data_IF_096947626244
#
_entry.id   IF_096947626244
#
_cell.length_a   1.000
_cell.length_b   1.000
_cell.length_c   1.000
_cell.angle_alpha   90.00
_cell.angle_beta   90.00
_cell.angle_gamma   90.00
#
_symmetry.space_group_name_H-M   'P 1'
#
loop_
_entity.id
_entity.type
_entity.pdbx_description
1 polymer ?
#
# COMPACT_ATOMS: atom_id res chain seq x y z
N UNK A 1 4.83 2.82 -24.10
CA UNK A 1 4.50 3.21 -22.51
C UNK A 1 3.14 3.24 -22.58
N UNK A 2 1.95 1.88 -21.91
CA UNK A 2 0.55 2.41 -21.69
C UNK A 2 0.32 1.70 -20.62
N UNK A 3 0.26 2.13 -19.56
CA UNK A 3 -0.73 2.56 -17.93
C UNK A 3 -1.90 1.38 -18.27
N UNK A 4 -2.18 0.57 -17.88
CA UNK A 4 -3.29 -0.31 -17.73
C UNK A 4 -3.98 -0.03 -16.50
N UNK A 5 -4.94 0.93 -16.46
CA UNK A 5 -5.88 1.07 -15.02
C UNK A 5 -6.62 -0.25 -15.42
N UNK A 6 -7.05 -0.62 -13.98
CA UNK A 6 -8.09 -1.56 -14.24
C UNK A 6 -9.03 -0.89 -12.45
N UNK A 7 -10.43 -0.57 -13.20
CA UNK A 7 -11.48 0.16 -12.54
C UNK A 7 -12.42 -0.85 -12.17
N UNK A 8 -12.66 -0.02 -10.75
CA UNK A 8 -14.01 -0.76 -10.16
C UNK A 8 -15.03 -1.62 -10.12
N UNK A 9 -16.06 -2.21 -9.23
CA UNK A 9 -17.07 -2.47 -9.11
C UNK A 9 -17.10 -2.36 -7.87
N UNK A 10 -18.77 -1.68 -7.30
CA UNK A 10 -19.16 -1.44 -6.14
C UNK A 10 -20.31 -2.43 -5.94
N UNK A 11 -20.64 -2.88 -5.22
CA UNK A 11 -22.67 -2.56 -4.73
C UNK A 11 -22.89 -2.84 -3.58
N UNK A 12 -23.61 -1.81 -2.75
CA UNK A 12 -24.46 -1.43 -1.62
C UNK A 12 -25.19 -2.37 -0.70
N UNK A 13 -26.01 -2.03 0.32
CA UNK A 13 -26.42 -1.17 0.52
C UNK A 13 -26.40 -1.08 1.98
N UNK A 14 -27.31 -0.36 2.50
CA UNK A 14 -27.81 0.11 4.20
C UNK A 14 -28.67 -0.05 5.04
N UNK A 15 -28.89 -0.58 6.02
CA UNK A 15 -29.54 -0.04 7.34
C UNK A 15 -29.21 -0.08 8.45
N UNK A 16 -29.51 1.00 9.40
CA UNK A 16 -30.68 2.18 9.51
C UNK A 16 -30.34 3.13 10.91
N UNK A 17 -30.84 4.50 10.70
CA UNK A 17 -30.29 4.92 11.59
C UNK A 17 -31.42 5.02 12.50
N UNK A 18 -31.36 5.35 13.94
CA UNK A 18 -32.11 5.74 14.51
C UNK A 18 -32.11 6.47 15.98
N UNK A 19 -32.02 7.59 15.82
CA UNK A 19 -32.56 8.52 16.32
C UNK A 19 -32.97 8.43 17.34
N UNK A 20 -32.43 9.68 18.58
CA UNK A 20 -31.95 9.05 19.97
C UNK A 20 -31.89 10.17 21.00
N UNK A 21 -32.65 11.99 20.27
CA UNK A 21 -31.54 12.77 21.05
C UNK A 21 -32.51 12.62 23.04
N UNK A 22 -31.71 12.65 23.89
CA UNK A 22 -31.81 12.86 24.93
C UNK A 22 -30.69 13.74 25.68
N UNK A 23 -31.22 14.85 26.08
CA UNK A 23 -30.49 15.92 27.05
C UNK A 23 -30.54 14.86 28.31
N UNK A 24 -28.76 15.12 29.23
CA UNK A 24 -28.73 14.49 30.17
C UNK A 24 -27.60 14.34 30.65
N UNK A 25 -27.21 15.42 31.64
CA UNK A 25 -25.51 15.66 31.81
C UNK A 25 -25.66 14.34 32.78
N UNK A 26 -24.85 13.53 33.10
CA UNK A 26 -23.76 12.82 34.51
C UNK A 26 -23.55 11.62 33.65
N UNK A 27 -22.01 11.68 34.17
CA UNK A 27 -21.02 10.64 34.20
C UNK A 27 -20.49 9.33 32.85
N UNK A 28 -21.74 9.10 31.99
CA UNK A 28 -21.25 8.57 30.89
C UNK A 28 -20.81 8.69 30.11
N UNK A 29 -19.79 9.99 29.50
CA UNK A 29 -18.98 10.23 29.00
C UNK A 29 -17.20 10.05 29.19
N UNK A 30 -16.82 9.20 29.78
CA UNK A 30 -16.03 8.77 30.19
C UNK A 30 -15.57 7.27 29.65
N UNK A 31 -16.60 7.02 28.99
CA UNK A 31 -16.39 5.52 28.51
C UNK A 31 -16.01 5.02 26.79
N UNK A 32 -15.94 5.97 26.42
CA UNK A 32 -15.71 5.89 24.72
C UNK A 32 -15.07 7.64 24.28
N UNK A 33 -14.02 7.36 24.04
CA UNK A 33 -13.55 8.67 23.81
C UNK A 33 -13.83 8.35 22.19
N UNK A 34 -14.56 9.00 20.64
CA UNK A 34 -14.42 8.92 19.87
C UNK A 34 -13.59 9.95 19.40
N UNK A 35 -12.71 9.88 18.67
CA UNK A 35 -11.79 10.48 18.17
C UNK A 35 -12.50 11.08 16.63
N UNK A 36 -13.45 11.34 16.84
CA UNK A 36 -14.49 12.16 15.36
C UNK A 36 -14.34 13.34 15.55
N UNK A 37 -14.72 13.65 14.25
CA UNK A 37 -15.27 15.48 13.92
C UNK A 37 -16.23 15.65 15.10
N UNK A 38 -17.24 15.11 15.75
CA UNK A 38 -18.03 15.31 17.11
C UNK A 38 -17.56 15.80 18.17
N UNK A 39 -16.15 15.05 18.49
CA UNK A 39 -15.26 15.30 19.65
C UNK A 39 -14.51 16.64 19.61
N UNK A 40 -13.92 16.82 18.32
CA UNK A 40 -13.32 18.03 18.03
C UNK A 40 -14.06 19.57 17.45
N UNK A 41 -15.41 19.09 17.48
CA UNK A 41 -16.28 20.44 17.02
C UNK A 41 -17.47 20.33 18.69
N UNK A 42 -17.18 19.56 19.58
CA UNK A 42 -17.51 19.98 20.67
C UNK A 42 -17.02 21.75 21.45
N UNK A 43 -18.06 22.64 21.85
CA UNK A 43 -17.37 23.75 22.34
C UNK A 43 -17.03 23.42 23.78
N UNK A 44 -17.59 22.37 24.71
CA UNK A 44 -17.17 21.31 25.91
C UNK A 44 -15.36 20.92 26.04
N UNK A 45 -15.23 20.66 24.62
CA UNK A 45 -14.04 19.98 24.38
C UNK A 45 -12.62 20.59 24.14
N UNK A 46 -13.29 22.18 23.65
CA UNK A 46 -12.45 23.03 23.46
C UNK A 46 -11.18 23.14 24.69
N UNK A 47 -11.98 23.58 25.91
CA UNK A 47 -10.45 24.04 26.88
C UNK A 47 -9.69 22.87 27.08
N UNK A 48 -10.26 21.55 26.97
CA UNK A 48 -9.42 20.23 27.13
C UNK A 48 -8.14 20.31 25.57
N UNK A 49 -8.99 20.45 24.57
CA UNK A 49 -8.18 20.41 23.38
C UNK A 49 -7.37 21.26 23.52
N UNK A 50 -7.51 22.62 23.80
CA UNK A 50 -6.73 23.78 23.80
C UNK A 50 -5.08 22.80 25.10
N UNK A 51 -5.55 22.71 26.10
CA UNK A 51 -4.69 22.42 27.05
C UNK A 51 -3.39 20.77 26.24
N UNK A 52 -3.82 20.34 25.44
CA UNK A 52 -3.60 19.13 24.97
C UNK A 52 -2.60 19.43 23.84
N UNK A 53 -3.41 19.96 23.33
CA UNK A 53 -2.34 20.81 22.00
C UNK A 53 -1.26 21.92 22.39
N UNK A 54 -1.37 22.64 24.12
CA UNK A 54 0.32 23.31 24.10
C UNK A 54 1.11 22.18 24.70
N UNK A 55 0.67 21.26 25.76
CA UNK A 55 1.24 19.66 25.93
C UNK A 55 2.00 19.56 24.34
N UNK A 56 1.04 19.37 23.80
CA UNK A 56 1.85 18.62 22.45
C UNK A 56 2.88 19.48 21.58
N UNK A 57 2.46 20.54 21.34
CA UNK A 57 3.98 21.75 20.82
C UNK A 57 4.78 22.17 21.67
N UNK A 58 4.34 21.78 23.32
CA UNK A 58 5.47 22.29 24.20
C UNK A 58 7.41 22.03 23.84
N UNK A 59 7.45 20.66 23.51
CA UNK A 59 8.73 20.09 23.50
C UNK A 59 9.45 21.18 21.49
N UNK A 60 8.76 21.47 20.69
CA UNK A 60 9.01 22.16 19.67
C UNK A 60 9.14 23.51 20.43
N UNK A 61 8.34 24.27 20.85
CA UNK A 61 8.13 25.76 21.41
C UNK A 61 9.68 25.44 21.89
N UNK A 62 10.23 24.90 23.23
CA UNK A 62 11.09 24.96 23.85
C UNK A 62 12.70 24.64 23.05
N UNK A 63 12.92 23.80 22.18
CA UNK A 63 13.74 23.32 20.69
C UNK A 63 13.63 25.08 19.92
N UNK A 64 12.40 25.72 19.91
CA UNK A 64 12.69 27.34 19.01
C UNK A 64 13.41 28.02 19.76
N UNK A 65 13.00 28.33 21.37
CA UNK A 65 13.68 29.17 22.53
C UNK A 65 14.87 28.44 22.16
N UNK A 66 15.54 27.77 22.52
CA UNK A 66 16.81 27.03 22.86
C UNK A 66 17.46 27.56 21.54
N UNK A 67 17.16 27.29 20.73
CA UNK A 67 17.75 27.98 18.99
C UNK A 67 18.29 29.30 19.07
N UNK A 68 17.45 29.91 19.58
CA UNK A 68 16.98 31.36 19.30
C UNK A 68 17.82 31.81 20.19
N UNK A 69 18.58 31.50 21.42
CA UNK A 69 19.07 31.55 22.91
C UNK A 69 20.55 31.68 22.37
N UNK A 70 20.94 29.81 21.59
CA UNK A 70 21.89 29.88 21.36
C UNK A 70 22.74 30.37 20.28
N UNK A 71 22.13 31.44 19.39
CA UNK A 71 22.33 31.64 17.67
C UNK A 71 23.15 30.80 17.59
N UNK A 72 22.61 29.41 17.13
CA UNK A 72 23.33 28.82 16.07
C UNK A 72 22.76 28.53 15.00
N UNK A 73 23.53 29.21 13.44
CA UNK A 73 23.32 28.90 12.68
C UNK A 73 22.39 27.40 12.22
N UNK A 74 21.77 27.62 11.39
CA UNK A 74 20.89 26.23 10.59
C UNK A 74 21.90 25.12 10.28
N UNK A 75 22.46 24.28 11.27
CA UNK A 75 23.56 23.11 11.43
C UNK A 75 22.66 22.19 9.65
N UNK A 76 24.08 22.29 8.74
CA UNK A 76 24.02 21.30 7.61
C UNK A 76 24.83 20.28 7.28
N UNK A 77 24.25 19.15 7.53
CA UNK A 77 24.64 17.72 7.64
C UNK A 77 24.67 17.39 6.05
N UNK A 78 25.86 16.72 5.85
CA UNK A 78 26.30 15.88 4.58
C UNK A 78 25.86 14.69 4.65
N UNK A 79 24.80 13.86 4.54
CA UNK A 79 24.57 12.47 4.20
C UNK A 79 26.04 11.50 3.73
N UNK A 80 25.67 10.07 4.26
CA UNK A 80 26.90 9.12 2.83
C UNK A 80 26.48 9.28 1.69
N UNK A 81 25.68 9.76 1.40
CA UNK A 81 24.95 9.39 -0.39
C UNK A 81 24.96 10.95 -0.87
N UNK A 82 25.82 11.76 0.11
CA UNK A 82 26.28 12.96 -0.50
C UNK A 82 24.97 13.95 -0.53
N UNK A 83 23.68 13.88 -0.34
CA UNK A 83 22.33 14.37 0.55
C UNK A 83 22.89 15.15 1.46
N UNK A 84 22.49 16.76 1.10
CA UNK A 84 22.64 18.00 1.73
C UNK A 84 21.36 18.22 2.61
N UNK A 85 21.60 18.13 4.22
CA UNK A 85 20.49 18.75 4.91
C UNK A 85 20.57 19.70 5.86
N UNK A 86 19.97 20.80 5.53
CA UNK A 86 20.29 22.18 6.37
C UNK A 86 19.47 22.07 7.34
N UNK A 87 19.09 21.99 8.70
CA UNK A 87 18.72 22.13 9.64
C UNK A 87 17.78 23.57 9.45
N UNK A 88 16.27 23.49 9.79
CA UNK A 88 15.51 24.55 9.61
C UNK A 88 15.83 25.83 11.33
N UNK A 89 15.68 27.13 10.27
CA UNK A 89 15.89 27.96 11.33
C UNK A 89 14.92 28.34 12.38
N UNK A 90 14.91 28.70 13.28
CA UNK A 90 14.06 28.87 14.60
C UNK A 90 12.96 29.29 13.87
N UNK A 91 12.70 30.11 13.57
CA UNK A 91 11.44 30.99 12.21
C UNK A 91 10.85 30.13 11.93
N UNK A 92 11.46 29.04 11.10
CA UNK A 92 11.10 28.29 9.85
C UNK A 92 10.12 27.11 10.96
N UNK A 93 10.71 26.61 11.42
CA UNK A 93 10.22 25.79 12.93
C UNK A 93 8.98 26.17 13.85
N UNK A 94 9.02 27.78 13.88
CA UNK A 94 7.75 28.67 14.70
C UNK A 94 6.58 28.29 13.63
N UNK A 95 7.02 29.03 12.10
CA UNK A 95 5.58 28.72 11.38
C UNK A 95 5.45 27.53 10.91
N UNK A 96 5.74 26.35 11.26
CA UNK A 96 5.14 24.98 11.42
C UNK A 96 4.57 24.45 12.50
N UNK A 97 4.28 25.51 13.35
CA UNK A 97 3.86 24.92 14.26
C UNK A 97 2.22 25.81 14.00
N UNK A 98 1.34 24.89 13.61
CA UNK A 98 -0.13 25.61 13.56
C UNK A 98 -1.02 26.31 14.85
N UNK A 99 -1.41 27.30 14.03
CA UNK A 99 -1.91 27.79 15.13
C UNK A 99 -3.27 27.08 15.96
N UNK A 100 -3.63 27.31 17.26
CA UNK A 100 -4.73 26.11 17.69
C UNK A 100 -6.03 25.74 17.01
N UNK A 101 -6.53 26.94 16.20
CA UNK A 101 -7.68 27.07 15.58
C UNK A 101 -7.06 25.97 14.48
N UNK A 102 -6.59 26.26 13.88
CA UNK A 102 -5.75 25.73 12.58
C UNK A 102 -5.60 24.17 12.36
N UNK A 103 -4.89 23.75 13.95
CA UNK A 103 -4.76 22.20 14.32
C UNK A 103 -6.28 21.65 14.62
N UNK A 104 -6.86 22.55 14.94
CA UNK A 104 -8.95 21.59 15.47
C UNK A 104 -9.19 21.49 14.05
N UNK A 105 -9.21 22.62 13.03
CA UNK A 105 -9.73 22.36 11.82
C UNK A 105 -8.90 21.46 11.34
N UNK A 106 -7.97 20.87 11.63
CA UNK A 106 -7.32 19.68 10.79
C UNK A 106 -7.72 18.43 11.39
N UNK A 107 -7.50 18.69 12.67
CA UNK A 107 -8.44 17.23 13.25
C UNK A 107 -9.79 17.01 13.26
N UNK A 108 -10.62 18.01 13.03
CA UNK A 108 -11.89 18.13 12.46
C UNK A 108 -12.39 17.40 10.80
N UNK A 109 -11.65 18.14 9.80
CA UNK A 109 -11.49 17.38 8.91
C UNK A 109 -10.88 16.00 8.16
N UNK A 110 -9.49 15.67 9.44
CA UNK A 110 -9.35 14.22 9.13
C UNK A 110 -9.42 13.57 10.40
N UNK A 111 -10.87 12.76 10.51
CA UNK A 111 -11.28 11.87 12.04
C UNK A 111 -9.60 10.90 11.99
N UNK A 112 -9.01 10.81 13.32
CA UNK A 112 -8.28 10.10 13.26
C UNK A 112 -8.92 8.46 13.41
N UNK A 113 -10.04 8.49 13.14
CA UNK A 113 -10.48 7.24 12.95
C UNK A 113 -10.39 6.73 11.39
N UNK A 114 -10.53 7.73 10.59
CA UNK A 114 -10.14 7.33 9.55
C UNK A 114 -9.10 6.80 8.92
N UNK A 115 -7.75 8.07 9.51
CA UNK A 115 -6.50 7.46 9.51
C UNK A 115 -6.24 6.52 9.88
N UNK A 116 -6.93 5.78 10.94
CA UNK A 116 -6.65 4.56 11.39
C UNK A 116 -6.91 3.26 10.96
N UNK A 117 -7.79 3.35 10.20
CA UNK A 117 -8.53 2.74 9.38
C UNK A 117 -7.78 2.58 7.81
N UNK A 118 -7.45 3.60 7.39
CA UNK A 118 -6.57 3.91 6.39
C UNK A 118 -4.84 2.93 6.50
N UNK A 119 -4.55 3.72 7.64
CA UNK A 119 -3.70 2.73 8.28
C UNK A 119 -3.27 1.40 8.66
N UNK A 120 -4.58 0.64 9.21
CA UNK A 120 -4.35 -0.52 9.08
C UNK A 120 -4.73 -1.21 7.69
N UNK A 121 -5.47 -0.87 7.19
CA UNK A 121 -5.44 -1.55 5.53
C UNK A 121 -3.98 -1.53 4.31
N UNK A 122 -3.43 -0.49 4.83
CA UNK A 122 -2.08 -0.03 4.42
C UNK A 122 -1.23 -1.39 5.18
N UNK A 123 -0.94 -1.36 6.74
CA UNK A 123 -0.52 -2.34 7.49
C UNK A 123 -0.99 -3.83 6.70
N UNK A 124 -2.12 -4.20 6.47
CA UNK A 124 -2.54 -5.46 6.17
C UNK A 124 -1.96 -5.83 4.53
N UNK A 125 -1.66 -4.77 4.00
CA UNK A 125 -1.64 -4.91 2.28
C UNK A 125 -0.53 -4.96 2.30
N UNK A 126 0.78 -4.66 3.45
CA UNK A 126 1.95 -4.83 3.45
C UNK A 126 2.50 -6.15 3.89
N UNK A 127 1.41 -6.45 4.75
CA UNK A 127 1.24 -8.03 5.24
C UNK A 127 1.29 -9.23 4.05
N UNK A 128 0.12 -9.01 3.38
CA UNK A 128 0.00 -9.27 2.10
C UNK A 128 0.63 -9.81 1.27
N UNK A 129 1.83 -8.47 1.14
CA UNK A 129 2.63 -8.28 -0.24
C UNK A 129 3.55 -9.09 0.15
N UNK A 130 4.26 -9.31 1.51
CA UNK A 130 5.08 -10.46 2.10
C UNK A 130 4.83 -11.64 1.85
N UNK A 131 3.25 -12.08 2.29
CA UNK A 131 3.00 -13.35 2.24
C UNK A 131 3.11 -14.06 0.99
N UNK A 132 2.60 -12.77 -0.12
CA UNK A 132 2.57 -13.05 -1.69
C UNK A 132 3.70 -13.90 -2.24
N UNK A 133 4.57 -12.87 -1.71
CA UNK A 133 6.16 -13.55 -2.11
C UNK A 133 6.58 -14.53 -1.53
N UNK A 134 6.38 -14.48 -0.24
CA UNK A 134 6.97 -15.98 0.29
C UNK A 134 5.85 -17.24 -0.53
N UNK A 135 4.99 -17.32 -1.06
CA UNK A 135 3.89 -18.29 -1.72
C UNK A 135 4.41 -18.45 -3.02
N UNK A 136 4.78 -17.31 -3.31
CA UNK A 136 5.50 -17.40 -4.83
C UNK A 136 6.87 -17.44 -5.15
N UNK A 137 7.41 -17.81 -3.88
CA UNK A 137 8.54 -18.29 -4.09
C UNK A 137 9.51 -18.70 -5.27
N UNK A 138 11.06 -18.50 -5.68
CA UNK A 138 11.59 -19.25 -7.02
C UNK A 138 11.18 -20.82 -7.34
N UNK A 139 11.17 -21.73 -6.28
CA UNK A 139 10.53 -22.82 -6.22
C UNK A 139 9.65 -23.46 -6.17
N UNK A 140 8.69 -22.13 -5.88
CA UNK A 140 6.87 -22.29 -6.31
C UNK A 140 6.83 -23.14 -7.68
N UNK A 141 5.79 -23.58 -7.59
CA UNK A 141 4.88 -23.84 -9.18
C UNK A 141 5.25 -22.61 -9.89
N UNK A 142 4.76 -22.36 -11.12
CA UNK A 142 4.88 -21.27 -12.21
C UNK A 142 3.34 -21.55 -12.78
N UNK A 143 2.70 -20.38 -13.14
CA UNK A 143 1.20 -20.21 -12.97
C UNK A 143 1.42 -20.84 -14.93
N UNK A 144 2.73 -20.64 -15.58
CA UNK A 144 2.36 -21.11 -17.00
C UNK A 144 1.88 -22.58 -17.44
N UNK A 145 0.72 -22.31 -18.19
CA UNK A 145 -0.07 -23.23 -18.93
C UNK A 145 0.50 -24.13 -20.45
N UNK A 146 0.86 -22.83 -20.92
CA UNK A 146 1.13 -23.28 -22.04
C UNK A 146 2.33 -22.07 -22.84
N UNK A 147 3.43 -22.63 -23.29
CA UNK A 147 4.69 -21.85 -24.01
C UNK A 147 4.74 -22.44 -25.10
N UNK A 148 4.66 -21.36 -26.17
CA UNK A 148 5.00 -20.71 -27.56
C UNK A 148 6.63 -20.85 -27.38
N UNK A 149 7.63 -21.58 -28.19
CA UNK A 149 8.58 -21.75 -28.58
C UNK A 149 9.30 -22.14 -29.63
N UNK A 150 10.10 -21.46 -30.58
CA UNK A 150 11.12 -21.87 -31.65
C UNK A 150 12.53 -22.19 -30.86
N UNK A 151 13.23 -23.59 -30.92
CA UNK A 151 14.57 -23.56 -29.92
C UNK A 151 14.56 -23.00 -28.75
N UNK A 152 15.36 -22.88 -28.68
CA UNK A 152 15.85 -22.21 -27.22
C UNK A 152 15.22 -20.49 -26.86
N UNK A 153 14.18 -19.88 -28.14
CA UNK A 153 13.70 -18.43 -28.08
C UNK A 153 12.32 -19.12 -27.44
N UNK A 154 11.91 -18.24 -26.62
CA UNK A 154 10.57 -17.97 -26.35
C UNK A 154 9.55 -17.10 -27.27
N UNK A 155 8.44 -17.53 -27.83
CA UNK A 155 7.54 -16.88 -28.47
C UNK A 155 6.07 -16.01 -27.36
N UNK A 156 5.78 -16.65 -26.29
CA UNK A 156 5.08 -16.24 -25.55
C UNK A 156 4.51 -17.56 -24.93
N UNK A 157 3.76 -17.12 -23.49
CA UNK A 157 3.71 -17.99 -23.22
C UNK A 157 1.84 -17.44 -22.62
N UNK A 158 1.26 -18.94 -22.01
CA UNK A 158 -0.20 -18.38 -21.24
C UNK A 158 -0.18 -19.03 -19.86
N UNK A 159 -0.81 -17.89 -19.14
CA UNK A 159 -0.74 -18.46 -17.41
C UNK A 159 -1.94 -19.25 -16.98
N UNK A 160 -2.53 -19.46 -16.05
CA UNK A 160 -3.52 -20.32 -15.39
C UNK A 160 -4.81 -19.53 -15.31
N UNK A 161 -4.38 -18.12 -16.02
CA UNK A 161 -5.82 -17.11 -15.34
C UNK A 161 -6.39 -17.23 -16.80
N UNK A 162 -5.28 -17.67 -17.37
CA UNK A 162 -5.56 -17.03 -19.63
C UNK A 162 -4.79 -16.06 -19.98
N UNK A 163 -4.15 -15.31 -19.03
CA UNK A 163 -3.53 -14.02 -19.40
C UNK A 163 -2.27 -14.55 -20.19
N UNK A 164 -1.80 -13.52 -21.05
CA UNK A 164 -0.88 -14.63 -22.32
C UNK A 164 0.41 -12.71 -22.27
N UNK A 165 1.11 -13.51 -22.12
CA UNK A 165 2.55 -12.81 -22.04
C UNK A 165 3.29 -13.02 -23.53
N UNK A 166 3.63 -11.81 -24.54
CA UNK A 166 4.54 -11.97 -25.67
C UNK A 166 5.62 -11.39 -25.66
N UNK A 167 6.75 -12.30 -26.44
CA UNK A 167 7.68 -11.65 -27.05
C UNK A 167 8.08 -10.90 -28.22
N UNK A 168 9.28 -10.26 -28.52
CA UNK A 168 9.79 -9.82 -30.06
C UNK A 168 9.06 -10.91 -30.74
N UNK A 169 9.33 -12.26 -31.22
CA UNK A 169 8.82 -13.12 -32.31
C UNK A 169 6.92 -13.52 -31.76
N UNK A 170 6.58 -13.36 -30.60
CA UNK A 170 5.07 -13.60 -30.99
C UNK A 170 4.49 -12.62 -31.21
N UNK A 171 4.59 -12.14 -31.80
CA UNK A 171 3.90 -10.93 -32.27
C UNK A 171 2.18 -11.16 -32.80
N UNK A 172 2.42 -12.25 -33.57
CA UNK A 172 1.21 -12.86 -33.82
C UNK A 172 -0.05 -13.20 -32.83
N UNK A 173 0.48 -13.38 -31.95
CA UNK A 173 -0.24 -14.09 -30.45
C UNK A 173 -1.17 -12.77 -30.06
N UNK A 174 -1.08 -11.31 -30.61
CA UNK A 174 -1.88 -10.18 -29.85
C UNK A 174 -2.88 -9.74 -30.52
N UNK A 175 -3.15 -9.94 -32.05
CA UNK A 175 -4.45 -10.45 -32.36
C UNK A 175 -5.11 -11.87 -32.50
N UNK A 176 -4.73 -12.55 -31.83
CA UNK A 176 -5.65 -13.78 -31.65
C UNK A 176 -6.07 -13.77 -30.52
N UNK A 177 -5.27 -13.38 -29.16
CA UNK A 177 -5.64 -13.10 -27.92
C UNK A 177 -7.06 -11.62 -27.62
N UNK A 178 -6.67 -11.13 -28.90
CA UNK A 178 -7.89 -9.77 -28.90
C UNK A 178 -8.80 -10.27 -29.36
N UNK A 179 -8.91 -11.19 -30.47
CA UNK A 179 -10.10 -11.91 -30.97
C UNK A 179 -10.61 -13.02 -29.98
N UNK A 180 -9.77 -13.43 -29.19
CA UNK A 180 -10.61 -13.99 -27.96
C UNK A 180 -11.44 -13.69 -27.02
N UNK A 181 -10.63 -12.22 -26.83
CA UNK A 181 -11.23 -11.15 -26.02
C UNK A 181 -12.62 -11.09 -26.01
N UNK A 182 -12.83 -10.66 -27.89
CA UNK A 182 -14.13 -9.90 -28.37
C UNK A 182 -15.02 -10.97 -28.86
N UNK A 183 -14.03 -12.10 -28.36
CA UNK A 183 -15.30 -13.62 -28.48
C UNK A 183 -15.76 -13.75 -27.30
N UNK A 184 -15.39 -13.61 -26.52
CA UNK A 184 -15.99 -13.48 -24.74
C UNK A 184 -15.15 -14.54 -23.97
N UNK A 185 -14.25 -15.40 -25.25
CA UNK A 185 -13.83 -16.11 -24.65
C UNK A 185 -12.70 -16.46 -23.15
N UNK A 186 -13.24 -17.57 -22.28
CA UNK A 186 -12.05 -17.58 -20.81
C UNK A 186 -12.19 -18.83 -20.56
N UNK A 187 -11.14 -19.47 -19.21
CA UNK A 187 -10.94 -20.59 -18.36
C UNK A 187 -10.57 -21.65 -20.44
N UNK A 188 -10.55 -23.00 -20.44
CA UNK A 188 -10.50 -23.42 -21.37
C UNK A 188 -10.70 -23.29 -23.12
N UNK A 189 -11.45 -22.75 -22.86
CA UNK A 189 -12.03 -22.08 -24.53
C UNK A 189 -11.13 -21.56 -24.64
N UNK A 190 -10.72 -20.48 -23.80
CA UNK A 190 -9.85 -19.48 -24.65
C UNK A 190 -8.62 -20.08 -24.56
N UNK A 191 -8.36 -20.84 -23.83
CA UNK A 191 -6.78 -21.83 -23.82
C UNK A 191 -6.65 -22.42 -25.03
N UNK A 192 -7.85 -23.15 -25.57
CA UNK A 192 -7.79 -23.98 -26.85
C UNK A 192 -7.71 -22.60 -28.17
N UNK A 193 -8.80 -22.00 -28.49
CA UNK A 193 -8.53 -21.06 -28.70
C UNK A 193 -7.29 -20.27 -29.20
N UNK A 194 -6.68 -20.07 -28.37
CA UNK A 194 -5.12 -19.31 -28.52
C UNK A 194 -4.35 -20.24 -29.00
N UNK A 195 -4.58 -21.61 -28.03
CA UNK A 195 -3.57 -22.37 -28.86
C UNK A 195 -3.51 -23.06 -30.09
N UNK A 196 -4.93 -23.33 -30.29
CA UNK A 196 -5.02 -23.34 -32.21
C UNK A 196 -4.54 -22.76 -33.17
N UNK A 197 -5.11 -21.29 -32.91
CA UNK A 197 -5.12 -20.25 -33.94
C UNK A 197 -3.52 -19.65 -33.42
N UNK A 198 -2.78 -19.62 -32.47
CA UNK A 198 -1.62 -18.89 -32.31
C UNK A 198 -0.16 -19.95 -32.61
N UNK A 199 -0.84 -21.37 -32.76
CA UNK A 199 0.31 -22.35 -33.10
C UNK A 199 0.02 -21.81 -34.79
N UNK A 200 -1.22 -21.91 -35.27
CA UNK A 200 -1.22 -21.86 -36.98
C UNK A 200 -0.54 -20.55 -37.50
N UNK A 201 -0.56 -19.19 -36.75
CA UNK A 201 -0.08 -17.90 -37.20
C UNK A 201 1.59 -18.41 -37.40
N UNK A 202 1.82 -18.66 -35.57
CA UNK A 202 2.95 -19.12 -35.74
C UNK A 202 4.30 -19.75 -36.70
N UNK A 203 3.61 -21.15 -36.99
CA UNK A 203 3.97 -22.06 -37.82
C UNK A 203 4.24 -21.44 -39.07
N UNK A 204 3.86 -20.77 -39.81
CA UNK A 204 3.96 -19.70 -41.03
C UNK A 204 5.68 -18.93 -41.13
N UNK A 205 5.96 -18.92 -39.79
CA UNK A 205 6.84 -17.82 -39.50
C UNK A 205 8.32 -18.83 -38.61
N UNK A 206 7.73 -19.74 -37.99
CA UNK A 206 8.76 -19.88 -37.47
C UNK A 206 8.97 -21.93 -37.51
N UNK A 207 9.57 -22.54 -38.66
CA UNK A 207 9.53 -24.05 -38.79
C UNK A 207 10.24 -25.08 -37.70
N UNK A 208 10.74 -24.64 -36.47
CA UNK A 208 10.65 -25.36 -35.76
C UNK A 208 10.25 -25.20 -34.04
N UNK A 209 8.69 -24.67 -34.55
CA UNK A 209 7.79 -23.98 -33.62
C UNK A 209 7.16 -25.17 -32.89
N UNK A 210 7.39 -25.06 -31.66
CA UNK A 210 7.34 -25.92 -30.04
C UNK A 210 6.04 -25.68 -29.49
N UNK A 211 4.82 -26.28 -29.34
CA UNK A 211 3.79 -26.05 -27.70
C UNK A 211 4.27 -26.83 -27.08
N UNK A 212 4.26 -26.29 -25.95
CA UNK A 212 4.34 -27.10 -24.55
C UNK A 212 3.02 -26.85 -23.66
N UNK A 213 2.30 -27.85 -23.31
CA UNK A 213 1.38 -27.55 -22.28
C UNK A 213 1.53 -28.43 -20.92
N UNK A 214 1.19 -27.34 -19.87
CA UNK A 214 1.83 -27.91 -18.67
C UNK A 214 0.22 -27.75 -17.83
N UNK A 215 0.04 -29.10 -16.92
CA UNK A 215 -0.97 -29.25 -15.86
C UNK A 215 -0.69 -28.49 -14.60
N UNK A 216 -1.35 -28.17 -13.43
CA UNK A 216 -1.06 -27.88 -11.98
C UNK A 216 0.34 -28.83 -11.70
N UNK A 217 -0.08 -30.41 -12.04
CA UNK A 217 1.21 -31.08 -11.71
C UNK A 217 2.40 -30.99 -12.34
N UNK A 218 2.14 -30.50 -13.60
CA UNK A 218 3.63 -31.02 -14.29
C UNK A 218 4.40 -29.03 -14.63
N UNK A 219 3.94 -28.02 -14.45
CA UNK A 219 4.15 -27.00 -14.78
C UNK A 219 5.43 -26.86 -14.14
N UNK A 220 6.70 -26.17 -14.72
CA UNK A 220 8.00 -25.95 -14.04
C UNK A 220 7.60 -25.08 -12.92
N UNK A 221 8.68 -25.06 -12.15
CA UNK A 221 9.08 -23.90 -10.87
C UNK A 221 9.29 -22.66 -11.36
N UNK A 222 8.91 -21.55 -10.98
CA UNK A 222 9.53 -20.06 -11.47
C UNK A 222 11.15 -20.10 -11.62
N UNK A 223 11.63 -21.15 -10.97
CA UNK A 223 13.47 -20.90 -11.45
C UNK A 223 13.14 -21.49 -12.27
N UNK A 224 12.98 -23.00 -12.95
CA UNK A 224 13.46 -23.69 -14.02
C UNK A 224 12.88 -23.49 -15.24
N UNK A 225 11.82 -22.13 -14.88
CA UNK A 225 10.96 -21.79 -16.53
C UNK A 225 12.20 -20.63 -16.57
N UNK A 226 12.12 -19.72 -15.68
CA UNK A 226 13.13 -18.61 -15.71
C UNK A 226 14.90 -19.16 -16.40
N UNK A 227 15.21 -20.17 -15.91
CA UNK A 227 16.48 -20.57 -15.91
C UNK A 227 16.65 -21.10 -17.71
N UNK A 228 15.43 -21.57 -18.25
CA UNK A 228 15.25 -22.24 -19.18
C UNK A 228 14.93 -21.05 -20.73
N UNK A 229 14.51 -20.11 -20.22
CA UNK A 229 14.08 -18.64 -21.34
C UNK A 229 14.22 -17.54 -20.92
N UNK A 230 15.42 -17.32 -19.69
CA UNK A 230 15.46 -16.28 -19.22
C UNK A 230 16.91 -16.57 -19.24
N UNK A 231 17.78 -17.18 -19.72
CA UNK A 231 19.13 -17.62 -18.48
C UNK A 231 19.79 -16.11 -17.86
N UNK A 232 20.06 -14.98 -18.55
CA UNK A 232 20.48 -13.86 -17.91
C UNK A 232 19.76 -12.87 -16.66
N UNK A 233 18.52 -13.73 -16.58
CA UNK A 233 17.85 -13.31 -15.56
C UNK A 233 18.15 -14.17 -14.36
N UNK A 234 18.68 -13.33 -13.15
CA UNK A 234 18.92 -13.60 -11.89
C UNK A 234 17.75 -13.70 -10.90
N UNK A 235 16.78 -15.06 -11.14
CA UNK A 235 15.46 -14.97 -10.85
C UNK A 235 16.00 -15.38 -8.82
N UNK A 236 16.67 -15.35 -8.18
CA UNK A 236 17.45 -15.59 -6.73
C UNK A 236 17.18 -14.25 -6.29
N UNK A 237 18.57 -13.59 -6.96
CA UNK A 237 18.91 -12.23 -6.64
C UNK A 237 17.46 -11.06 -6.32
N UNK A 238 16.74 -11.25 -7.77
CA UNK A 238 15.20 -10.72 -7.63
C UNK A 238 14.30 -10.94 -6.95
N UNK A 239 14.07 -12.36 -6.72
CA UNK A 239 13.41 -12.51 -5.62
C UNK A 239 13.59 -12.14 -4.45
N UNK A 240 15.26 -12.59 -3.50
CA UNK A 240 15.86 -12.26 -2.57
C UNK A 240 15.30 -10.41 -2.17
N UNK A 241 15.96 -10.17 -3.38
CA UNK A 241 15.77 -8.27 -3.40
C UNK A 241 14.43 -7.75 -2.62
N UNK A 242 13.35 -8.49 -3.85
CA UNK A 242 11.80 -7.94 -4.06
C UNK A 242 11.10 -8.33 -2.45
N UNK A 243 11.93 -9.22 -1.91
CA UNK A 243 11.03 -9.77 -0.36
C UNK A 243 11.51 -9.09 0.89
N UNK A 244 13.28 -8.36 0.44
CA UNK A 244 13.77 -7.96 1.80
C UNK A 244 13.32 -6.43 1.58
N UNK A 245 12.65 -6.13 0.58
CA UNK A 245 12.25 -4.60 0.12
C UNK A 245 10.72 -4.41 0.94
N UNK A 246 9.89 -5.53 0.32
CA UNK A 246 8.66 -6.17 1.20
C UNK A 246 8.41 -5.63 2.86
N UNK A 247 9.64 -6.59 3.11
CA UNK A 247 9.91 -6.64 4.06
C UNK A 247 10.19 -5.11 5.14
N UNK A 248 11.01 -4.87 4.75
CA UNK A 248 11.56 -3.61 5.28
C UNK A 248 10.54 -2.25 5.42
N UNK A 249 9.32 -2.38 3.77
CA UNK A 249 8.19 -1.54 4.16
C UNK A 249 7.23 -2.02 5.39
N UNK A 250 7.39 -3.29 5.71
CA UNK A 250 6.02 -4.10 6.66
C UNK A 250 6.49 -3.58 7.65
N UNK A 251 7.83 -3.67 8.29
CA UNK A 251 8.10 -2.97 9.25
C UNK A 251 8.06 -1.34 9.51
N UNK A 252 8.27 -0.43 8.57
CA UNK A 252 7.97 0.64 8.32
C UNK A 252 6.33 0.93 8.40
N UNK A 253 5.46 0.67 7.89
CA UNK A 253 3.98 0.54 8.11
C UNK A 253 3.88 -0.09 9.57
N UNK A 254 4.34 -1.10 9.94
CA UNK A 254 4.09 -1.76 11.31
C UNK A 254 4.70 -0.14 12.70
N UNK A 255 5.70 -0.22 12.93
CA UNK A 255 6.26 1.36 13.17
C UNK A 255 5.47 2.55 12.75
N UNK A 256 4.84 2.95 11.83
CA UNK A 256 3.96 4.00 11.74
C UNK A 256 2.50 3.46 12.50
N UNK A 257 2.02 2.55 11.93
CA UNK A 257 0.71 2.28 12.62
C UNK A 257 0.99 2.10 14.72
N UNK A 258 1.93 1.57 14.82
CA UNK A 258 2.20 1.40 16.24
C UNK A 258 2.14 3.09 17.09
N UNK A 259 2.87 3.89 16.24
CA UNK A 259 2.92 5.54 16.44
C UNK A 259 1.80 6.39 16.65
N UNK A 260 1.19 5.80 15.48
CA UNK A 260 -0.36 6.51 15.72
C UNK A 260 -1.20 5.82 16.73
N UNK A 261 -1.25 4.39 16.79
CA UNK A 261 -2.15 3.98 17.69
C UNK A 261 -1.51 4.36 19.60
N UNK A 262 0.08 4.92 19.50
CA UNK A 262 0.54 4.99 20.93
C UNK A 262 -0.10 6.63 20.99
N UNK A 263 0.14 7.42 20.05
CA UNK A 263 -0.50 9.20 20.28
C UNK A 263 -2.05 8.83 20.51
N UNK A 264 -2.73 8.29 19.69
CA UNK A 264 -4.52 8.23 20.36
C UNK A 264 -4.21 7.84 21.54
N UNK A 265 -3.87 6.69 22.09
CA UNK A 265 -3.31 6.28 23.61
C UNK A 265 -3.32 7.73 24.49
N UNK A 266 -2.31 8.30 24.45
CA UNK A 266 -1.82 9.28 25.10
C UNK A 266 -2.48 10.35 24.93
N UNK A 267 -3.12 10.67 23.77
CA UNK A 267 -4.13 12.03 23.73
C UNK A 267 -5.60 11.37 24.45
N UNK A 268 -5.86 10.24 24.65
CA UNK A 268 -6.62 9.71 25.62
C UNK A 268 -6.82 9.89 26.91
N UNK A 269 -5.14 9.25 27.48
CA UNK A 269 -4.73 9.30 28.74
C UNK A 269 -5.08 10.81 29.14
N UNK A 270 -4.53 11.51 28.94
CA UNK A 270 -4.37 13.60 28.93
C UNK A 270 -6.21 13.96 29.33
N UNK A 271 -6.70 13.76 27.79
CA UNK A 271 -7.81 14.44 27.99
C UNK A 271 -8.79 13.65 29.18
N UNK A 272 -8.50 12.43 29.02
CA UNK A 272 -9.35 11.71 30.35
C UNK A 272 -9.34 12.29 31.49
N UNK A 273 -7.64 12.15 31.79
CA UNK A 273 -6.70 12.53 33.19
C UNK A 273 -7.13 14.30 33.43
N UNK A 274 -7.98 14.99 32.56
CA UNK A 274 -8.43 16.61 32.57
C UNK A 274 -9.53 16.96 33.21
N UNK A 275 -10.14 15.95 32.66
CA UNK A 275 -11.69 15.62 32.85
C UNK A 275 -11.81 15.54 34.58
N UNK A 276 -11.42 14.19 34.77
CA UNK A 276 -11.29 13.26 36.05
C UNK A 276 -11.06 14.86 37.15
N UNK A 277 -9.81 15.42 36.80
CA UNK A 277 -9.54 16.68 38.02
C UNK A 277 -10.45 17.89 37.55
N UNK A 278 -11.32 18.19 36.79
CA UNK A 278 -12.57 19.46 36.67
C UNK A 278 -13.57 18.84 37.50
N UNK A 279 -14.03 17.33 37.35
CA UNK A 279 -15.05 17.20 38.00
C UNK A 279 -15.04 16.98 39.56
N UNK A 280 -13.52 16.73 40.44
CA UNK A 280 -13.42 17.03 41.80
C UNK A 280 -13.40 18.21 42.57
#
# INVERSE_FOLDING_TARGET
MSVIESATSAYFAATQSGNGATAGNDASFAANFDFSEDMYSDPAMQPYLEQYYEKAYAPMRERIAAMRETAQDPVTVTGPDGTVATELSADQYERMIPSYDKWLEMQQQFSPFDFEQQQAAMLEHAKQSVATLEANNPDSQSDVRVVFSNGDQILGYMDKAGGVAMHSGGYALQSIVQKANDMGLRGQAREDYITREGTKALSKQYPQLAVSHYSDETAPTRREFSQKWYPNHDIDQNYATALSDARENLSQQQAHYDRIQANMRDMQNFLLGLMEQDAA
#
